data_IF_649861347968
#
_entry.id   IF_649861347968
#
_cell.length_a   1.000
_cell.length_b   1.000
_cell.length_c   1.000
_cell.angle_alpha   90.00
_cell.angle_beta   90.00
_cell.angle_gamma   90.00
#
_symmetry.space_group_name_H-M   'P 1'
#
loop_
_entity.id
_entity.type
_entity.pdbx_description
1 polymer ?
#
# COMPACT_ATOMS: atom_id res chain seq x y z
N UNK A 1 20.27 -31.56 -9.30
CA UNK A 1 19.40 -30.84 -9.26
C UNK A 1 20.07 -29.42 -8.93
N UNK A 2 19.60 -28.53 -9.44
CA UNK A 2 20.18 -27.09 -9.15
C UNK A 2 18.16 -26.92 -9.15
N UNK A 3 17.71 -26.41 -7.73
CA UNK A 3 16.43 -25.56 -6.98
C UNK A 3 17.08 -24.10 -7.26
N UNK A 4 16.69 -23.67 -8.30
CA UNK A 4 16.78 -22.20 -8.55
C UNK A 4 15.79 -21.33 -7.70
N UNK A 5 15.87 -21.60 -6.71
CA UNK A 5 14.87 -20.75 -5.31
C UNK A 5 15.18 -19.03 -5.78
N UNK A 6 14.20 -18.49 -6.35
CA UNK A 6 14.34 -16.71 -6.95
C UNK A 6 13.05 -16.45 -5.41
N UNK A 7 13.61 -15.85 -4.43
CA UNK A 7 12.93 -15.37 -3.55
C UNK A 7 12.87 -13.88 -3.51
N UNK A 8 12.20 -13.19 -4.04
CA UNK A 8 12.36 -11.27 -4.35
C UNK A 8 11.20 -11.00 -3.09
N UNK A 9 11.26 -10.70 -2.04
CA UNK A 9 10.87 -9.74 -1.41
C UNK A 9 10.73 -8.02 -1.72
N UNK A 10 9.95 -7.66 -1.85
CA UNK A 10 9.55 -5.98 -1.71
C UNK A 10 8.73 -5.29 -0.49
N UNK A 11 9.75 -4.49 -0.89
CA UNK A 11 8.61 -3.16 0.52
C UNK A 11 8.14 -1.99 -0.18
N UNK A 12 7.50 -1.34 0.19
CA UNK A 12 6.69 -0.25 -0.11
C UNK A 12 6.25 0.72 0.79
N UNK A 13 5.96 2.23 0.07
CA UNK A 13 5.13 3.13 0.99
C UNK A 13 4.27 3.45 0.03
N UNK A 14 2.72 3.74 -0.04
CA UNK A 14 1.82 4.16 -0.54
C UNK A 14 1.32 5.81 0.47
N UNK A 15 1.04 6.72 -0.54
CA UNK A 15 0.63 7.64 0.07
C UNK A 15 -0.63 8.46 -0.55
N UNK A 16 -1.64 8.36 0.13
CA UNK A 16 -3.23 8.91 -0.81
C UNK A 16 -3.57 9.86 -0.40
N UNK A 17 -4.38 10.73 -0.93
CA UNK A 17 -4.99 11.68 -0.19
C UNK A 17 -6.48 11.85 -1.31
N UNK A 18 -7.49 12.29 -0.47
CA UNK A 18 -8.97 12.36 -1.00
C UNK A 18 -8.95 13.98 -1.11
N UNK A 19 -9.83 14.23 -2.43
CA UNK A 19 -9.85 15.46 -3.05
C UNK A 19 -11.60 16.25 -2.91
N UNK A 20 -11.49 17.11 -3.17
CA UNK A 20 -13.11 17.57 -3.49
C UNK A 20 -14.28 17.05 -2.03
N UNK A 21 -15.31 16.86 -3.00
CA UNK A 21 -16.49 16.50 -2.53
C UNK A 21 -16.51 15.04 -1.10
N UNK A 22 -15.34 13.88 -1.77
CA UNK A 22 -14.87 13.00 -0.88
C UNK A 22 -14.24 13.34 0.07
N UNK A 23 -13.54 14.57 0.27
CA UNK A 23 -12.27 14.27 1.14
C UNK A 23 -13.36 15.73 2.41
N UNK A 24 -14.55 16.19 1.79
CA UNK A 24 -15.02 16.96 2.69
C UNK A 24 -16.08 16.15 3.52
N UNK A 25 -16.60 15.07 2.85
CA UNK A 25 -17.70 13.98 3.50
C UNK A 25 -16.70 13.50 4.74
N UNK A 26 -15.15 12.81 4.25
CA UNK A 26 -14.59 12.49 5.15
C UNK A 26 -14.10 12.86 6.25
N UNK A 27 -14.13 14.20 6.40
CA UNK A 27 -13.95 15.17 7.21
C UNK A 27 -14.77 15.52 8.33
N UNK A 28 -16.20 15.47 7.43
CA UNK A 28 -17.19 15.77 8.21
C UNK A 28 -17.54 14.45 9.25
N UNK A 29 -17.07 13.01 8.62
CA UNK A 29 -17.37 11.86 9.34
C UNK A 29 -16.07 12.37 10.75
N UNK A 30 -15.35 13.26 10.58
CA UNK A 30 -13.60 13.35 11.69
C UNK A 30 -12.82 12.10 11.08
N UNK A 31 -13.05 11.52 9.58
CA UNK A 31 -12.13 10.88 9.49
C UNK A 31 -10.97 11.85 9.04
N UNK A 32 -9.48 11.30 8.24
CA UNK A 32 -8.60 11.62 7.94
C UNK A 32 -8.13 11.55 6.11
N UNK A 33 -8.15 12.41 5.75
CA UNK A 33 -8.18 12.87 4.34
C UNK A 33 -6.57 12.43 3.36
N UNK A 34 -5.49 11.77 4.31
CA UNK A 34 -4.17 11.70 3.51
C UNK A 34 -3.77 10.33 4.87
N UNK A 35 -3.24 9.44 3.83
CA UNK A 35 -3.70 8.03 4.13
C UNK A 35 -2.16 7.83 4.17
N UNK A 36 -1.17 7.15 4.98
CA UNK A 36 0.08 6.59 4.60
C UNK A 36 0.09 4.94 4.92
N UNK A 37 0.22 4.55 3.98
CA UNK A 37 0.16 2.86 3.70
C UNK A 37 1.70 2.10 4.07
N UNK A 38 2.09 1.16 4.34
CA UNK A 38 2.99 0.71 4.35
C UNK A 38 2.78 -0.54 3.64
N UNK A 39 3.19 -1.33 2.84
CA UNK A 39 3.08 -2.70 1.70
C UNK A 39 4.43 -3.41 2.02
N UNK A 40 4.24 -4.64 2.27
CA UNK A 40 5.00 -5.77 2.45
C UNK A 40 4.69 -6.83 1.74
N UNK A 41 4.97 -7.21 0.85
CA UNK A 41 5.11 -9.03 0.01
C UNK A 41 6.59 -9.43 -0.11
N UNK A 42 6.68 -10.67 -0.74
CA UNK A 42 7.34 -11.33 -1.65
C UNK A 42 6.55 -12.53 -2.88
N UNK A 43 7.84 -12.25 -3.81
CA UNK A 43 7.69 -13.54 -4.72
C UNK A 43 8.58 -14.83 -4.40
N UNK A 44 7.99 -16.02 -4.73
CA UNK A 44 8.85 -17.44 -4.71
C UNK A 44 8.20 -17.52 -5.88
N UNK A 45 9.44 -18.60 -6.75
CA UNK A 45 9.01 -18.85 -8.00
C UNK A 45 9.68 -20.42 -7.86
N UNK A 46 9.89 -21.22 -8.52
CA UNK A 46 9.89 -22.74 -8.68
C UNK A 46 11.00 -23.46 -9.91
#
# INVERSE_FOLDING_TARGET
YEVRREFAPYVGLAWSREFGDTADFTRADGGEVNILSFVAGFRIWF
#
